data_IF_284446372970
#
_entry.id   IF_284446372970
#
_cell.length_a   1.000
_cell.length_b   1.000
_cell.length_c   1.000
_cell.angle_alpha   90.00
_cell.angle_beta   90.00
_cell.angle_gamma   90.00
#
_symmetry.space_group_name_H-M   'P 1'
#
loop_
_entity.id
_entity.type
_entity.pdbx_description
1 polymer ?
#
# COMPACT_ATOMS: atom_id res chain seq x y z
N UNK A 1 13.07 -19.10 5.29
CA UNK A 1 11.39 -19.31 4.48
C UNK A 1 12.10 -19.11 3.12
N UNK A 2 12.85 -18.47 2.78
CA UNK A 2 12.55 -18.40 0.45
C UNK A 2 13.66 -19.38 0.30
N UNK A 3 14.69 -19.75 1.02
CA UNK A 3 15.07 -20.91 0.19
C UNK A 3 14.22 -22.28 0.18
N UNK A 4 13.54 -22.91 1.70
CA UNK A 4 12.52 -23.27 1.55
C UNK A 4 11.46 -23.78 0.39
N UNK A 5 11.18 -22.23 -0.44
CA UNK A 5 9.90 -22.11 -1.00
C UNK A 5 10.40 -22.80 -2.19
N UNK A 6 12.14 -22.52 -2.95
CA UNK A 6 12.83 -22.22 -4.11
C UNK A 6 13.38 -24.40 -3.92
N UNK A 7 13.34 -24.88 -2.36
CA UNK A 7 14.00 -25.82 -2.50
C UNK A 7 12.46 -27.09 -2.93
N UNK A 8 11.45 -26.57 -2.09
CA UNK A 8 10.20 -26.99 -2.71
C UNK A 8 9.80 -27.27 -4.05
N UNK A 9 9.90 -26.10 -4.54
CA UNK A 9 9.83 -25.91 -6.41
C UNK A 9 10.62 -26.60 -7.05
N UNK A 10 11.90 -26.57 -6.83
CA UNK A 10 13.04 -27.42 -7.13
C UNK A 10 12.74 -29.27 -7.44
N UNK A 11 11.86 -29.33 -6.02
CA UNK A 11 11.78 -30.88 -6.12
C UNK A 11 10.19 -31.43 -6.67
N UNK A 12 9.71 -30.23 -6.83
CA UNK A 12 8.39 -30.27 -8.17
C UNK A 12 8.77 -29.50 -9.50
N UNK A 13 10.08 -29.86 -9.94
CA UNK A 13 10.32 -29.47 -11.35
C UNK A 13 9.60 -28.46 -11.81
N UNK A 14 9.53 -27.25 -10.88
CA UNK A 14 9.00 -25.88 -11.00
C UNK A 14 10.40 -24.39 -11.11
N UNK A 15 9.84 -23.51 -11.79
CA UNK A 15 11.35 -22.62 -12.08
C UNK A 15 11.48 -22.16 -10.73
N UNK A 16 12.47 -21.98 -10.08
CA UNK A 16 12.75 -20.90 -9.00
C UNK A 16 12.21 -19.66 -8.99
N UNK A 17 11.78 -19.21 -7.81
CA UNK A 17 11.01 -18.17 -7.45
C UNK A 17 11.96 -16.93 -6.85
N UNK A 18 11.56 -15.35 -7.33
CA UNK A 18 12.65 -14.65 -7.17
C UNK A 18 11.55 -13.19 -6.63
N UNK A 19 12.36 -13.06 -5.33
CA UNK A 19 11.19 -11.38 -4.91
C UNK A 19 12.12 -10.31 -5.41
N UNK A 20 11.69 -9.49 -5.99
CA UNK A 20 12.47 -8.04 -6.57
C UNK A 20 12.75 -7.54 -4.82
N UNK A 21 13.54 -6.34 -5.26
CA UNK A 21 14.45 -5.70 -4.37
C UNK A 21 13.22 -4.35 -4.09
N UNK A 22 12.73 -4.54 -5.35
CA UNK A 22 11.42 -2.72 -5.33
C UNK A 22 10.60 -3.65 -4.57
N UNK A 23 9.83 -5.06 -4.44
CA UNK A 23 8.82 -5.15 -3.57
C UNK A 23 9.01 -5.86 -2.22
N UNK A 24 10.37 -6.15 -2.34
CA UNK A 24 10.59 -6.74 -0.58
C UNK A 24 11.65 -6.54 0.03
N UNK A 25 11.71 -6.03 1.09
CA UNK A 25 12.65 -6.26 2.22
C UNK A 25 13.79 -7.58 1.92
N UNK A 26 13.06 -8.72 1.84
CA UNK A 26 13.94 -9.88 1.61
C UNK A 26 14.28 -10.03 0.23
N UNK A 27 13.63 -9.16 -0.93
CA UNK A 27 14.57 -9.36 -2.24
C UNK A 27 15.57 -8.44 -2.63
N UNK A 28 15.59 -7.27 -1.26
CA UNK A 28 16.82 -6.59 -0.82
C UNK A 28 17.83 -6.94 -0.12
N UNK A 29 17.46 -8.02 0.88
CA UNK A 29 18.79 -8.77 1.75
C UNK A 29 18.83 -9.83 0.48
N UNK A 30 18.29 -10.65 0.30
CA UNK A 30 18.96 -11.79 -1.05
C UNK A 30 19.59 -10.92 -2.50
N UNK A 31 19.12 -10.18 -2.44
CA UNK A 31 20.08 -9.12 -3.88
C UNK A 31 21.26 -8.79 -2.89
N UNK A 32 21.62 -7.80 -2.71
CA UNK A 32 22.68 -7.70 -1.23
C UNK A 32 23.78 -8.49 -1.42
N UNK A 33 23.24 -9.69 -0.85
CA UNK A 33 24.36 -10.68 -0.10
C UNK A 33 24.66 -11.53 -1.46
N UNK A 34 24.24 -11.93 -2.40
CA UNK A 34 24.46 -12.07 -3.78
C UNK A 34 25.61 -11.49 -4.49
N UNK A 35 25.19 -9.86 -4.97
CA UNK A 35 25.96 -9.35 -5.45
C UNK A 35 27.18 -8.69 -4.67
N UNK A 36 27.24 -8.59 -3.49
CA UNK A 36 28.03 -7.54 -3.10
C UNK A 36 28.50 -8.50 -1.87
N UNK A 37 28.41 -9.49 -1.56
CA UNK A 37 28.87 -9.97 -0.40
C UNK A 37 28.31 -9.52 0.95
N UNK A 38 29.33 -10.09 1.85
CA UNK A 38 29.37 -9.48 3.07
C UNK A 38 30.53 -9.67 3.97
N UNK A 39 31.34 -9.07 4.64
CA UNK A 39 32.63 -9.44 5.17
C UNK A 39 32.35 -8.70 6.76
N UNK A 40 31.42 -8.71 6.94
CA UNK A 40 30.37 -8.19 8.44
C UNK A 40 29.15 -8.35 8.48
N UNK A 41 28.15 -8.78 9.61
CA UNK A 41 27.06 -9.47 9.68
C UNK A 41 26.28 -8.45 9.09
N UNK A 42 25.23 -8.51 8.12
CA UNK A 42 24.33 -8.12 7.23
C UNK A 42 23.42 -7.34 7.75
N UNK A 43 23.37 -5.71 7.87
CA UNK A 43 22.10 -5.52 8.91
C UNK A 43 20.92 -4.36 8.24
N UNK A 44 19.74 -5.05 8.28
CA UNK A 44 18.31 -4.63 7.35
C UNK A 44 17.68 -3.86 7.46
N UNK A 45 18.28 -2.25 7.97
CA UNK A 45 17.95 -1.00 8.21
C UNK A 45 19.02 -0.07 7.83
N UNK A 46 20.43 -0.34 7.02
CA UNK A 46 21.03 0.58 6.01
C UNK A 46 20.01 1.63 5.15
N UNK A 47 20.83 2.37 4.59
CA UNK A 47 20.04 3.75 3.68
C UNK A 47 20.36 2.30 2.48
N UNK A 48 20.55 1.47 2.13
CA UNK A 48 20.44 0.56 0.79
C UNK A 48 19.20 0.08 0.21
N UNK A 49 18.15 0.99 1.30
CA UNK A 49 16.65 -0.02 0.86
C UNK A 49 16.19 1.35 -0.17
N UNK A 50 15.96 1.14 -1.84
CA UNK A 50 15.80 2.57 -2.21
C UNK A 50 14.15 2.96 -2.35
N UNK A 51 13.39 1.75 -2.01
CA UNK A 51 12.09 2.22 -2.18
C UNK A 51 11.70 1.75 -0.63
N UNK A 52 12.27 2.55 0.59
CA UNK A 52 11.98 1.90 1.68
C UNK A 52 10.50 2.77 1.97
N UNK A 53 10.58 3.58 1.08
CA UNK A 53 8.76 4.56 1.49
C UNK A 53 7.82 3.95 1.16
N UNK A 54 8.21 3.22 0.30
CA UNK A 54 7.28 2.18 -0.35
C UNK A 54 7.02 0.32 0.82
N UNK A 55 8.23 0.26 0.72
CA UNK A 55 8.12 -1.00 1.33
C UNK A 55 8.40 -0.93 2.97
N UNK A 56 7.01 -0.78 3.28
CA UNK A 56 6.62 -0.31 4.63
C UNK A 56 6.05 -1.86 5.27
N UNK A 57 6.45 -1.84 6.35
CA UNK A 57 5.19 -3.28 7.18
C UNK A 57 3.95 -2.96 7.38
N UNK A 58 3.38 -2.11 7.16
CA UNK A 58 1.64 -1.82 6.87
C UNK A 58 1.47 -2.23 5.54
N UNK A 59 1.84 -2.39 4.60
CA UNK A 59 1.52 -2.76 3.23
C UNK A 59 2.23 -4.00 2.75
N UNK A 60 2.81 -5.16 3.38
CA UNK A 60 3.45 -6.21 3.09
C UNK A 60 2.46 -7.08 2.26
N UNK A 61 1.61 -6.99 2.85
CA UNK A 61 0.34 -8.14 2.69
C UNK A 61 -0.27 -7.47 1.16
N UNK A 62 -0.23 -6.09 0.92
CA UNK A 62 -0.93 -5.45 -0.13
C UNK A 62 0.01 -6.01 -1.56
N UNK A 63 1.14 -6.31 -1.00
CA UNK A 63 2.62 -6.27 -2.05
C UNK A 63 2.71 -7.61 -2.39
N UNK A 64 3.01 -8.88 -1.17
CA UNK A 64 3.33 -9.81 -0.96
C UNK A 64 2.22 -11.26 -1.21
N UNK A 65 0.82 -11.14 -1.19
CA UNK A 65 -0.01 -12.41 -0.50
C UNK A 65 -0.50 -12.75 -1.77
N UNK A 66 -0.94 -11.85 -2.46
CA UNK A 66 -0.73 -12.66 -4.12
C UNK A 66 -0.20 -13.28 -4.45
N UNK A 67 1.84 -12.80 -4.68
CA UNK A 67 2.66 -13.37 -4.79
C UNK A 67 2.67 -14.67 -4.14
N UNK A 68 2.82 -14.76 -3.14
CA UNK A 68 2.58 -15.62 -1.65
C UNK A 68 1.43 -16.83 -1.86
N UNK A 69 0.77 -16.97 -2.34
CA UNK A 69 -0.86 -17.00 -2.77
C UNK A 69 -0.44 -18.36 -4.02
N UNK A 70 0.03 -17.91 -5.18
CA UNK A 70 0.28 -18.14 -6.71
C UNK A 70 1.96 -19.18 -5.86
N UNK A 71 2.20 -18.89 -4.90
CA UNK A 71 3.70 -19.66 -4.67
C UNK A 71 2.91 -20.79 -3.61
N UNK A 72 1.81 -20.86 -3.36
CA UNK A 72 1.37 -21.86 -2.34
C UNK A 72 1.87 -21.90 -1.05
N UNK A 73 2.29 -20.44 -0.42
CA UNK A 73 2.94 -20.40 0.62
C UNK A 73 1.75 -19.76 1.70
N UNK A 74 0.66 -19.15 0.74
CA UNK A 74 -0.58 -18.67 1.47
C UNK A 74 -1.78 -18.98 1.07
N UNK A 75 -2.53 -19.26 2.53
CA UNK A 75 -3.95 -20.06 2.63
C UNK A 75 -4.59 -19.49 1.68
N UNK A 76 -5.81 -19.52 1.55
CA UNK A 76 -7.27 -19.67 0.20
C UNK A 76 -7.46 -18.26 1.22
N UNK A 77 -7.97 -18.62 2.90
CA UNK A 77 -8.78 -17.60 3.32
C UNK A 77 -7.93 -16.28 3.15
N UNK A 78 -6.40 -16.10 3.82
CA UNK A 78 -5.54 -15.05 3.94
C UNK A 78 -5.85 -14.29 2.24
N UNK A 79 -5.60 -15.14 1.15
CA UNK A 79 -5.61 -14.69 -0.18
C UNK A 79 -7.07 -13.62 -0.24
N UNK A 80 -7.78 -14.13 0.12
CA UNK A 80 -9.66 -13.85 -0.45
C UNK A 80 -9.41 -12.59 0.58
N UNK A 81 -9.33 -12.35 2.07
CA UNK A 81 -8.96 -11.19 2.65
C UNK A 81 -8.03 -10.36 2.21
N UNK A 82 -6.88 -10.65 1.54
CA UNK A 82 -5.80 -9.74 1.00
C UNK A 82 -6.95 -8.62 -0.57
N UNK A 83 -7.52 -9.94 -1.05
CA UNK A 83 -8.24 -9.34 -2.13
C UNK A 83 -9.57 -8.45 -1.58
N UNK A 84 -9.98 -9.01 -1.07
CA UNK A 84 -11.20 -8.22 0.17
C UNK A 84 -10.72 -6.72 0.04
N UNK A 85 -9.59 -6.31 0.87
CA UNK A 85 -8.65 -5.27 1.03
C UNK A 85 -8.69 -4.74 -0.21
N UNK A 86 -8.07 -5.16 -0.55
CA UNK A 86 -7.43 -4.22 -2.29
C UNK A 86 -8.45 -3.90 -2.69
N UNK A 87 -9.63 -4.31 -3.09
CA UNK A 87 -10.29 -4.15 -3.47
C UNK A 87 -11.46 -3.28 -2.97
N UNK A 88 -11.85 -3.11 -1.58
CA UNK A 88 -12.28 -1.83 -0.91
C UNK A 88 -11.03 -0.41 -0.92
N UNK A 89 -10.11 -0.51 -1.06
CA UNK A 89 -8.94 0.30 -0.79
C UNK A 89 -8.92 1.54 -2.63
N UNK A 90 -9.34 0.33 -3.68
CA UNK A 90 -9.42 1.10 -4.99
C UNK A 90 -10.94 1.65 -5.20
N UNK A 91 -12.00 1.01 -4.30
CA UNK A 91 -13.12 1.70 -4.40
C UNK A 91 -13.37 2.59 -3.14
N UNK A 92 -12.43 2.74 -2.77
CA UNK A 92 -12.48 3.95 -1.61
C UNK A 92 -11.50 5.21 -2.60
N UNK A 93 -10.49 5.17 -2.71
CA UNK A 93 -9.33 5.74 -4.03
C UNK A 93 -10.60 6.29 -4.36
N UNK A 94 -11.61 5.61 -5.73
CA UNK A 94 -12.14 6.25 -6.62
C UNK A 94 -13.38 7.22 -6.13
N UNK A 95 -14.03 6.57 -5.01
CA UNK A 95 -14.51 7.54 -4.27
C UNK A 95 -14.25 9.01 -4.17
N UNK A 96 -13.17 9.02 -3.05
CA UNK A 96 -12.50 10.22 -2.99
C UNK A 96 -12.02 10.72 -4.16
N UNK A 97 -11.62 10.31 -5.94
CA UNK A 97 -11.36 10.82 -7.00
C UNK A 97 -12.69 11.80 -7.21
N UNK A 98 -14.12 10.96 -6.85
CA UNK A 98 -15.14 11.35 -8.13
C UNK A 98 -15.58 12.06 -6.99
N UNK A 99 -15.59 12.57 -5.92
CA UNK A 99 -15.88 13.92 -5.17
C UNK A 99 -14.99 14.75 -5.48
N UNK A 100 -15.33 15.67 -6.66
CA UNK A 100 -14.90 16.80 -6.82
C UNK A 100 -15.71 18.13 -6.56
N UNK A 101 -14.98 18.70 -6.35
CA UNK A 101 -15.87 20.15 -6.15
C UNK A 101 -14.89 21.48 -5.85
N UNK A 102 -15.77 22.69 -6.00
CA UNK A 102 -14.84 23.84 -5.84
C UNK A 102 -14.09 24.03 -4.26
N UNK A 103 -12.93 24.72 -4.04
CA UNK A 103 -12.27 25.45 -2.63
C UNK A 103 -13.67 25.86 -1.76
N UNK A 104 -14.43 26.85 -2.06
CA UNK A 104 -15.54 27.53 -1.88
C UNK A 104 -16.70 25.96 -1.17
N UNK A 105 -16.93 25.17 -2.21
CA UNK A 105 -18.07 24.09 -1.74
C UNK A 105 -17.55 23.20 -0.54
N UNK A 106 -16.28 22.96 -0.76
CA UNK A 106 -15.46 22.29 0.64
C UNK A 106 -15.40 22.72 1.70
N UNK A 107 -14.64 24.62 1.77
CA UNK A 107 -15.05 25.15 2.80
C UNK A 107 -16.06 25.35 3.97
N UNK A 108 -17.01 25.39 3.12
CA UNK A 108 -18.83 25.32 3.42
C UNK A 108 -19.39 23.92 4.68
N UNK A 109 -18.70 22.99 3.98
CA UNK A 109 -18.57 21.53 4.52
C UNK A 109 -17.64 21.39 5.34
N UNK A 110 -16.39 21.91 5.45
CA UNK A 110 -15.27 21.45 5.91
C UNK A 110 -14.86 23.10 6.83
N UNK A 111 -15.48 23.51 7.85
CA UNK A 111 -15.51 24.57 8.62
C UNK A 111 -13.76 24.69 9.12
N UNK A 112 -12.99 25.27 9.37
CA UNK A 112 -11.80 25.74 10.22
C UNK A 112 -10.56 24.86 9.50
N UNK A 113 -10.74 24.44 8.43
CA UNK A 113 -9.33 23.98 7.51
C UNK A 113 -8.89 24.93 6.70
N UNK A 114 -7.50 24.91 6.97
CA UNK A 114 -6.52 26.35 6.04
C UNK A 114 -6.56 25.88 4.77
N UNK A 115 -7.35 25.75 3.89
CA UNK A 115 -7.32 25.48 2.57
C UNK A 115 -6.86 26.53 1.78
N UNK A 116 -6.07 26.49 0.32
CA UNK A 116 -5.63 27.86 -0.14
C UNK A 116 -6.66 28.33 -0.42
N UNK A 117 -7.06 30.00 -1.14
CA UNK A 117 -7.62 31.13 -1.14
C UNK A 117 -7.98 30.79 -2.53
N UNK A 118 -7.56 29.93 -3.35
CA UNK A 118 -7.41 29.79 -5.23
C UNK A 118 -9.40 29.21 -5.09
N UNK A 119 -9.83 30.48 -5.86
CA UNK A 119 -10.80 30.19 -5.96
C UNK A 119 -11.59 29.42 -6.95
N UNK A 120 -10.59 28.88 -8.16
CA UNK A 120 -10.65 28.65 -9.45
C UNK A 120 -10.55 26.82 -9.80
N UNK A 121 -9.88 26.64 -8.52
CA UNK A 121 -9.04 25.23 -8.23
C UNK A 121 -10.39 24.17 -7.63
N UNK A 122 -10.58 23.34 -8.91
CA UNK A 122 -11.33 22.00 -8.71
C UNK A 122 -10.72 21.30 -7.55
N UNK A 123 -11.00 20.72 -6.25
CA UNK A 123 -10.02 19.53 -5.58
C UNK A 123 -11.08 18.20 -5.03
N UNK A 124 -10.41 17.26 -5.30
CA UNK A 124 -11.11 16.18 -5.19
C UNK A 124 -10.84 15.71 -3.46
N UNK A 125 -11.48 14.57 -2.85
CA UNK A 125 -11.31 14.74 -2.04
C UNK A 125 -10.33 13.50 -1.45
N UNK A 126 -9.23 13.21 -2.65
CA UNK A 126 -8.13 12.83 -2.67
C UNK A 126 -7.39 13.63 -2.09
N UNK A 127 -7.76 14.57 -2.55
CA UNK A 127 -6.53 16.03 -2.76
C UNK A 127 -6.16 16.82 -1.42
N UNK A 128 -7.64 16.39 -1.11
CA UNK A 128 -7.91 17.46 0.50
C UNK A 128 -6.96 16.13 1.38
N UNK A 129 -7.00 14.86 1.71
CA UNK A 129 -6.14 14.15 2.58
C UNK A 129 -5.13 14.44 2.30
N UNK A 130 -4.21 15.55 1.30
CA UNK A 130 -2.86 15.55 1.47
C UNK A 130 -2.41 17.16 2.56
N UNK A 131 -3.95 17.64 2.92
CA UNK A 131 -3.88 18.62 4.24
C UNK A 131 -3.85 17.67 5.07
N UNK A 132 -2.53 18.58 6.11
CA UNK A 132 -2.27 17.84 7.31
C UNK A 132 -3.86 17.81 8.09
N UNK A 133 -4.78 18.95 8.26
CA UNK A 133 -6.00 18.89 9.13
C UNK A 133 -6.78 18.22 8.62
N UNK A 134 -6.52 17.79 7.46
CA UNK A 134 -7.93 16.48 7.09
C UNK A 134 -8.00 15.47 7.03
N UNK A 135 -8.68 14.13 7.71
CA UNK A 135 -8.14 12.90 7.98
C UNK A 135 -9.71 12.38 7.20
N UNK A 136 -9.28 11.08 6.73
CA UNK A 136 -10.26 9.96 6.50
C UNK A 136 -11.50 10.26 6.91
N UNK A 137 -11.59 9.90 8.15
CA UNK A 137 -12.80 9.98 8.93
C UNK A 137 -13.74 11.45 9.14
N UNK A 138 -12.98 12.74 9.08
CA UNK A 138 -13.78 13.51 8.48
C UNK A 138 -14.46 14.00 7.16
N UNK A 139 -13.82 13.31 6.05
CA UNK A 139 -14.20 13.08 5.16
C UNK A 139 -15.57 11.96 5.16
N UNK A 140 -15.33 10.95 5.77
CA UNK A 140 -16.76 10.11 6.01
C UNK A 140 -17.78 10.69 6.47
N UNK A 141 -17.52 11.84 7.66
CA UNK A 141 -18.37 12.44 8.66
C UNK A 141 -19.71 13.17 7.45
N UNK A 142 -18.86 13.66 6.32
CA UNK A 142 -19.77 14.47 5.24
C UNK A 142 -20.27 14.10 4.34
N UNK A 143 -19.88 12.90 3.88
CA UNK A 143 -20.12 11.82 2.95
C UNK A 143 -20.27 11.04 3.02
N UNK A 144 -21.28 10.44 4.40
CA UNK A 144 -21.75 9.11 4.67
C UNK A 144 -21.82 7.93 3.56
N UNK A 145 -22.76 8.47 2.61
CA UNK A 145 -23.37 7.61 1.47
C UNK A 145 -22.04 7.32 0.71
N UNK A 146 -21.20 8.27 0.34
CA UNK A 146 -19.89 7.45 -0.38
C UNK A 146 -18.72 7.19 0.58
N UNK A 147 -18.43 7.17 1.68
CA UNK A 147 -17.39 6.60 2.39
C UNK A 147 -17.51 5.68 3.15
N UNK A 148 -18.31 5.69 4.45
CA UNK A 148 -18.62 5.13 5.25
C UNK A 148 -18.74 3.63 4.99
N UNK A 149 -18.88 2.95 3.93
CA UNK A 149 -18.80 1.36 3.61
C UNK A 149 -16.83 1.20 3.13
N UNK A 150 -16.06 1.84 3.84
CA UNK A 150 -14.99 1.96 3.66
C UNK A 150 -13.89 2.06 5.18
N UNK A 151 -15.11 2.80 5.81
CA UNK A 151 -14.62 2.80 7.72
C UNK A 151 -14.24 1.84 8.56
N UNK A 152 -13.99 0.27 7.62
CA UNK A 152 -13.91 -0.66 9.03
C UNK A 152 -12.85 -1.29 8.60
N UNK A 153 -11.74 -0.64 7.87
CA UNK A 153 -10.66 -0.98 6.89
C UNK A 153 -9.47 0.29 7.84
#
# INVERSE_FOLDING_TARGET
>A
LWAGVNAARSALCRPPAALSRTESYIGVLVDDLVSRGVTEPYRMFTSRAEFRTSLRPDNADLRLTMKGFELGCVSAVRHHEAIRVHCSIQKAMAALQSLTMSSDSWRQKLPGIGMSENKHQKLSGMDLLQYKDVSFKMLASVFPESLSPYMEF
#
